data_IF_236166995358
#
_entry.id   IF_236166995358
#
_cell.length_a   1.000
_cell.length_b   1.000
_cell.length_c   1.000
_cell.angle_alpha   90.00
_cell.angle_beta   90.00
_cell.angle_gamma   90.00
#
_symmetry.space_group_name_H-M   'P 1'
#
loop_
_entity.id
_entity.type
_entity.pdbx_description
1 polymer ?
#
# COMPACT_ATOMS: atom_id res chain seq x y z
N UNK A 1 58.78 9.53 -14.99
CA UNK A 1 57.89 9.60 -14.29
C UNK A 1 56.59 10.50 -15.04
N UNK A 2 56.68 11.32 -15.97
CA UNK A 2 55.95 12.27 -16.50
C UNK A 2 54.83 11.03 -17.01
N UNK A 3 55.45 9.74 -18.03
CA UNK A 3 54.16 9.22 -18.28
C UNK A 3 53.43 8.57 -17.75
N UNK A 4 53.92 8.09 -16.27
CA UNK A 4 53.12 7.40 -15.56
C UNK A 4 52.13 8.72 -14.76
N UNK A 5 51.98 9.26 -14.22
CA UNK A 5 51.45 10.69 -14.21
C UNK A 5 50.40 10.92 -14.55
N UNK A 6 50.54 10.99 -16.17
CA UNK A 6 49.45 11.33 -17.10
C UNK A 6 48.64 10.02 -17.43
N UNK A 7 49.14 8.94 -17.19
CA UNK A 7 48.21 7.38 -17.29
C UNK A 7 47.20 7.48 -16.27
N UNK A 8 48.02 7.68 -14.71
CA UNK A 8 46.97 8.00 -13.98
C UNK A 8 45.88 9.12 -13.99
N UNK A 9 46.21 10.36 -14.29
CA UNK A 9 45.83 11.40 -14.36
C UNK A 9 44.57 10.84 -15.25
N UNK A 10 44.29 10.19 -16.35
CA UNK A 10 43.57 9.68 -17.42
C UNK A 10 42.63 8.15 -16.83
N UNK A 11 43.28 7.72 -16.19
CA UNK A 11 42.20 6.33 -15.30
C UNK A 11 41.46 7.02 -14.22
N UNK A 12 41.83 8.33 -13.35
CA UNK A 12 41.58 8.68 -12.41
C UNK A 12 40.32 9.77 -13.17
N UNK A 13 40.43 10.03 -14.52
CA UNK A 13 39.10 10.99 -14.86
C UNK A 13 37.84 10.06 -15.27
N UNK A 14 38.50 9.19 -16.15
CA UNK A 14 37.58 7.96 -16.63
C UNK A 14 36.81 7.35 -15.37
N UNK A 15 37.38 7.40 -14.15
CA UNK A 15 36.74 6.93 -13.12
C UNK A 15 35.64 7.80 -12.15
N UNK A 16 36.13 9.11 -12.15
CA UNK A 16 35.04 10.30 -12.28
C UNK A 16 33.94 9.98 -12.61
N UNK A 17 34.08 9.99 -14.70
CA UNK A 17 33.26 10.01 -15.67
C UNK A 17 32.25 8.96 -15.08
N UNK A 18 32.79 7.70 -14.93
CA UNK A 18 32.00 6.86 -14.24
C UNK A 18 30.88 6.89 -12.96
N UNK A 19 31.63 7.32 -12.05
CA UNK A 19 31.00 7.45 -10.96
C UNK A 19 29.63 8.77 -10.97
N UNK A 20 30.00 9.80 -11.91
CA UNK A 20 29.42 10.83 -11.89
C UNK A 20 28.56 10.17 -12.23
N UNK A 21 28.07 9.57 -14.01
CA UNK A 21 27.29 8.72 -14.63
C UNK A 21 26.44 7.69 -13.54
N UNK A 22 27.16 7.13 -12.88
CA UNK A 22 26.22 6.36 -11.78
C UNK A 22 25.20 6.80 -10.73
N UNK A 23 26.07 7.82 -10.48
CA UNK A 23 25.84 8.81 -9.44
C UNK A 23 24.53 9.34 -9.77
N UNK A 24 24.40 9.50 -10.78
CA UNK A 24 23.45 10.59 -11.68
C UNK A 24 22.20 9.58 -12.34
N UNK A 25 22.27 8.33 -12.69
CA UNK A 25 21.71 7.13 -12.35
C UNK A 25 20.70 6.80 -11.31
N UNK A 26 21.67 6.82 -10.04
CA UNK A 26 20.83 6.43 -8.73
C UNK A 26 20.33 7.21 -8.13
N UNK A 27 20.65 8.86 -8.34
CA UNK A 27 20.23 9.82 -7.66
C UNK A 27 18.67 10.12 -9.00
N UNK A 28 18.69 9.91 -10.03
CA UNK A 28 17.10 9.55 -11.09
C UNK A 28 15.99 8.87 -10.15
N UNK A 29 17.30 7.62 -9.83
CA UNK A 29 16.17 6.54 -9.19
C UNK A 29 16.16 6.93 -7.39
N UNK A 30 16.53 7.91 -7.32
CA UNK A 30 16.75 8.52 -5.79
C UNK A 30 15.88 9.96 -5.79
N UNK A 31 15.58 10.42 -6.74
CA UNK A 31 14.46 11.79 -7.19
C UNK A 31 13.11 10.81 -7.09
N UNK A 32 12.95 9.63 -8.00
CA UNK A 32 11.81 8.89 -7.95
C UNK A 32 11.41 8.62 -6.33
N UNK A 33 11.66 8.50 -5.38
CA UNK A 33 12.00 8.04 -4.05
C UNK A 33 12.57 9.19 -2.77
N UNK A 34 12.53 10.84 -3.31
CA UNK A 34 12.93 11.56 -2.18
C UNK A 34 12.72 13.16 -2.94
N UNK A 35 11.84 13.73 -4.24
CA UNK A 35 11.32 14.89 -4.11
C UNK A 35 10.11 14.44 -4.81
N UNK A 36 8.77 13.77 -4.33
CA UNK A 36 7.63 15.04 -4.58
C UNK A 36 7.07 14.98 -3.11
N UNK A 37 7.08 15.86 -2.29
CA UNK A 37 6.55 16.60 -1.31
C UNK A 37 4.88 17.19 -1.93
N UNK A 38 4.05 17.16 -1.80
CA UNK A 38 3.01 17.67 -0.78
C UNK A 38 1.96 18.22 -2.38
N UNK A 39 1.23 17.76 -3.45
CA UNK A 39 0.52 18.11 -4.42
C UNK A 39 0.29 17.15 -5.40
N UNK A 40 -0.98 16.07 -5.12
CA UNK A 40 -1.99 16.48 -5.82
C UNK A 40 -3.52 15.51 -5.20
N UNK A 41 -3.82 16.30 -3.90
CA UNK A 41 -4.81 15.47 -3.38
C UNK A 41 -5.94 15.37 -4.85
N UNK A 42 -6.45 14.39 -5.09
CA UNK A 42 -6.99 14.24 -6.14
C UNK A 42 -8.68 14.17 -5.32
N UNK A 43 -9.72 14.86 -4.72
CA UNK A 43 -10.82 14.55 -4.13
C UNK A 43 -12.02 14.53 -5.18
N UNK A 44 -12.48 13.32 -5.25
CA UNK A 44 -13.56 12.92 -6.01
C UNK A 44 -14.49 12.48 -5.11
N UNK A 45 -15.56 12.99 -4.57
CA UNK A 45 -16.80 11.84 -3.89
C UNK A 45 -16.71 11.75 -2.02
N UNK A 46 -15.50 12.60 -1.74
CA UNK A 46 -15.27 12.25 -0.53
C UNK A 46 -15.27 10.87 0.04
N UNK A 47 -14.29 10.69 -0.41
CA UNK A 47 -13.65 8.59 -0.13
C UNK A 47 -12.28 8.85 -0.10
N UNK A 48 -11.59 8.91 0.88
CA UNK A 48 -9.90 8.56 1.33
C UNK A 48 -9.52 7.11 0.75
N UNK A 49 -8.56 7.17 -0.16
CA UNK A 49 -8.08 5.56 -0.82
C UNK A 49 -6.38 6.11 0.02
N UNK A 50 -6.38 5.13 1.22
CA UNK A 50 -4.77 4.76 1.25
C UNK A 50 -4.30 3.88 0.49
N UNK A 51 -3.08 3.89 -0.08
CA UNK A 51 -2.45 2.85 -0.68
C UNK A 51 -1.16 3.67 -0.23
N UNK A 52 -0.71 2.81 1.12
CA UNK A 52 0.37 3.03 1.59
C UNK A 52 0.53 2.01 3.19
N UNK A 53 1.34 1.07 3.21
CA UNK A 53 2.24 0.41 4.31
C UNK A 53 2.32 0.87 5.37
N UNK A 54 1.34 1.39 6.46
CA UNK A 54 2.21 1.79 7.86
C UNK A 54 2.80 2.96 7.79
N UNK A 55 1.92 3.69 8.53
CA UNK A 55 2.97 4.54 9.20
C UNK A 55 1.11 5.29 10.20
N UNK A 56 1.06 5.09 11.28
CA UNK A 56 0.22 5.52 12.68
C UNK A 56 0.47 5.62 13.94
N UNK A 57 1.32 6.12 14.18
CA UNK A 57 1.77 6.40 15.78
C UNK A 57 0.51 5.97 16.07
N UNK A 58 0.52 5.36 17.72
CA UNK A 58 -0.23 4.88 18.65
C UNK A 58 -1.19 3.37 19.04
N UNK A 59 -0.12 2.51 19.24
CA UNK A 59 -0.71 1.68 19.83
C UNK A 59 -1.87 0.01 19.61
N UNK A 60 -1.76 0.50 18.64
CA UNK A 60 -3.22 -0.74 17.80
C UNK A 60 -1.52 -2.00 16.90
N UNK A 61 -1.82 -3.20 16.92
CA UNK A 61 -1.24 -4.09 16.43
C UNK A 61 -1.01 -3.64 14.91
N UNK A 62 0.11 -4.31 14.71
CA UNK A 62 0.73 -4.31 13.37
C UNK A 62 0.43 -5.67 12.84
N UNK A 63 -0.48 -5.60 12.00
CA UNK A 63 -0.87 -6.81 10.86
C UNK A 63 0.14 -6.80 9.70
N UNK A 64 1.21 -7.53 9.54
CA UNK A 64 2.17 -7.57 8.60
C UNK A 64 1.39 -8.04 7.14
N UNK A 65 0.43 -7.09 5.94
CA UNK A 65 -0.17 -6.80 5.25
C UNK A 65 0.77 -8.02 4.11
N UNK A 66 0.31 -8.78 3.57
CA UNK A 66 0.89 -9.94 2.47
C UNK A 66 0.39 -9.29 1.46
N UNK A 67 1.36 -9.02 0.20
CA UNK A 67 0.97 -8.43 -1.43
C UNK A 67 -0.20 -8.99 -1.68
N UNK A 68 -1.64 -8.07 -1.73
CA UNK A 68 -2.82 -8.69 -2.65
C UNK A 68 -3.77 -8.43 -1.43
N UNK A 69 -3.65 -8.11 -0.20
CA UNK A 69 -4.42 -7.98 0.74
C UNK A 69 -5.59 -6.75 1.13
N UNK A 70 -6.20 -6.31 1.09
CA UNK A 70 -7.14 -5.28 1.22
C UNK A 70 -7.88 -4.89 2.72
N UNK A 71 -7.49 -4.00 3.40
CA UNK A 71 -7.82 -3.39 4.30
C UNK A 71 -9.36 -2.93 4.43
N UNK A 72 -10.14 -3.25 4.99
CA UNK A 72 -11.52 -2.67 5.67
C UNK A 72 -11.66 -1.83 6.97
N UNK A 73 -11.25 -0.56 6.67
CA UNK A 73 -11.26 0.15 8.06
C UNK A 73 -12.32 0.42 8.83
N UNK A 74 -12.89 0.35 9.76
CA UNK A 74 -14.12 0.00 10.15
C UNK A 74 -14.66 1.60 10.94
N UNK A 75 -15.74 1.35 9.40
CA UNK A 75 -16.78 2.37 9.57
C UNK A 75 -16.86 3.22 8.66
N UNK A 76 -15.62 2.44 6.96
CA UNK A 76 -15.06 3.20 6.07
C UNK A 76 -16.30 2.13 5.17
N UNK A 77 -17.25 2.52 3.88
CA UNK A 77 -18.07 1.84 3.17
C UNK A 77 -16.65 2.00 1.77
N UNK A 78 -16.87 0.45 1.21
CA UNK A 78 -15.55 0.60 0.31
C UNK A 78 -16.98 0.33 -0.94
N UNK A 79 -16.46 0.02 -2.47
CA UNK A 79 -17.23 -0.07 -3.57
C UNK A 79 -16.29 -0.95 -4.26
N UNK A 80 -16.80 -2.61 -4.44
CA UNK A 80 -16.25 -3.21 -4.94
C UNK A 80 -16.47 -3.21 -6.70
N UNK A 81 -15.58 -2.68 -7.43
CA UNK A 81 -15.32 -2.18 -8.91
C UNK A 81 -14.28 -2.59 -9.64
N UNK A 82 -14.10 -3.11 -11.03
CA UNK A 82 -13.24 -3.73 -12.05
C UNK A 82 -12.26 -2.55 -12.39
N UNK A 83 -11.45 -2.01 -11.50
CA UNK A 83 -10.29 -1.03 -12.23
C UNK A 83 -9.21 -1.34 -10.91
N UNK A 84 -8.72 -0.06 -10.11
CA UNK A 84 -8.09 0.59 -9.50
C UNK A 84 -8.86 0.54 -8.02
N UNK A 85 -8.44 -0.31 -7.34
CA UNK A 85 -9.05 -0.41 -5.98
C UNK A 85 -9.50 -2.08 -5.74
N UNK A 86 -10.66 -2.23 -4.41
CA UNK A 86 -11.43 -3.28 -4.05
C UNK A 86 -11.98 -3.99 -5.20
N UNK A 87 -11.37 -5.02 -5.60
CA UNK A 87 -11.87 -6.18 -7.43
C UNK A 87 -13.10 -6.65 -6.51
N UNK A 88 -13.93 -6.75 -7.34
CA UNK A 88 -15.13 -7.69 -6.48
C UNK A 88 -14.47 -9.52 -7.17
N UNK A 89 -14.36 -10.02 -6.10
CA UNK A 89 -14.61 -11.17 -6.02
C UNK A 89 -14.89 -12.33 -4.84
N UNK A 90 -13.95 -13.26 -4.40
CA UNK A 90 -13.71 -14.43 -3.23
C UNK A 90 -12.86 -13.81 -2.57
N UNK A 91 -13.43 -13.70 -1.20
CA UNK A 91 -11.77 -12.89 -0.26
C UNK A 91 -12.07 -14.05 1.32
N UNK A 92 -11.68 -14.30 2.11
CA UNK A 92 -11.46 -14.23 3.10
C UNK A 92 -11.28 -13.04 4.14
N UNK A 93 -12.24 -12.59 5.23
CA UNK A 93 -12.00 -12.27 5.79
C UNK A 93 -11.39 -12.55 7.19
N UNK A 94 -10.48 -11.56 7.64
CA UNK A 94 -9.81 -11.74 8.83
C UNK A 94 -10.51 -10.67 9.73
N UNK A 95 -10.20 -10.81 11.11
CA UNK A 95 -10.24 -9.54 11.91
C UNK A 95 -8.58 -9.18 11.76
N UNK A 96 -8.78 -7.99 12.17
CA UNK A 96 -7.16 -7.02 12.37
C UNK A 96 -6.55 -7.29 13.95
N UNK A 97 -7.08 -7.42 14.91
CA UNK A 97 -7.09 -8.13 15.76
C UNK A 97 -7.27 -9.61 16.37
N UNK A 98 -6.39 -10.29 16.93
CA UNK A 98 -6.11 -11.60 16.82
C UNK A 98 -6.89 -12.06 17.87
N UNK A 99 -7.08 -11.10 19.02
CA UNK A 99 -8.81 -11.40 19.88
C UNK A 99 -9.83 -11.34 19.56
N UNK A 100 -9.90 -10.92 18.41
CA UNK A 100 -11.23 -11.00 17.62
C UNK A 100 -11.70 -12.10 17.00
N UNK A 101 -12.73 -13.16 17.51
CA UNK A 101 -12.75 -14.32 16.76
C UNK A 101 -13.84 -13.81 15.68
N UNK A 102 -14.67 -12.73 16.19
CA UNK A 102 -16.47 -12.49 15.29
C UNK A 102 -16.33 -11.12 15.03
N UNK A 103 -16.77 -10.56 13.99
CA UNK A 103 -17.24 -9.54 13.67
C UNK A 103 -18.36 -8.89 12.61
N UNK A 104 -18.52 -7.91 13.00
CA UNK A 104 -19.61 -7.33 12.23
C UNK A 104 -19.14 -6.66 10.23
N UNK A 105 -19.76 -7.82 9.01
CA UNK A 105 -19.36 -6.97 8.44
C UNK A 105 -21.19 -6.19 7.81
N UNK A 106 -20.52 -5.45 7.08
CA UNK A 106 -22.19 -4.70 5.91
C UNK A 106 -21.75 -5.10 4.81
N UNK A 107 -22.44 -6.35 3.95
CA UNK A 107 -22.68 -6.26 3.00
C UNK A 107 -23.94 -6.20 1.73
N UNK A 108 -24.10 -5.98 0.71
CA UNK A 108 -25.10 -5.43 -0.15
C UNK A 108 -26.75 -4.88 0.92
N UNK A 109 -26.21 -3.83 1.76
CA UNK A 109 -27.04 -3.55 2.68
C UNK A 109 -27.43 -4.39 4.01
N UNK A 110 -26.76 -5.68 4.17
CA UNK A 110 -27.44 -6.18 5.32
C UNK A 110 -25.70 -5.96 6.03
N UNK A 111 -25.86 -6.63 7.66
CA UNK A 111 -25.52 -6.48 8.31
C UNK A 111 -25.52 -7.95 9.28
N UNK A 112 -24.48 -8.73 9.02
CA UNK A 112 -23.89 -9.98 9.35
C UNK A 112 -23.06 -10.08 10.07
N UNK A 113 -23.01 -11.19 11.06
CA UNK A 113 -21.73 -11.79 11.85
C UNK A 113 -21.02 -12.94 10.92
N UNK A 114 -19.75 -12.26 10.76
CA UNK A 114 -19.04 -13.15 10.90
C UNK A 114 -17.32 -13.56 11.67
N UNK A 115 -17.18 -15.27 11.20
CA UNK A 115 -15.86 -15.39 11.60
C UNK A 115 -14.65 -15.14 11.59
N UNK A 116 -13.59 -14.84 12.21
CA UNK A 116 -11.90 -15.24 11.91
C UNK A 116 -12.38 -16.00 10.68
N UNK A 117 -11.54 -16.22 9.59
CA UNK A 117 -11.13 -16.82 8.22
C UNK A 117 -12.38 -17.58 7.63
N UNK A 118 -13.40 -16.93 7.91
CA UNK A 118 -14.61 -17.15 6.91
C UNK A 118 -14.87 -16.64 5.72
N UNK A 119 -15.22 -17.28 4.36
CA UNK A 119 -15.24 -16.98 3.17
C UNK A 119 -15.99 -15.43 2.66
N UNK A 120 -15.70 -14.46 2.27
CA UNK A 120 -16.91 -13.60 1.79
C UNK A 120 -16.74 -13.18 0.54
N UNK A 121 -17.88 -12.96 -0.64
CA UNK A 121 -17.86 -12.91 -1.64
C UNK A 121 -18.77 -11.42 -2.10
N UNK A 122 -18.10 -10.46 -2.50
CA UNK A 122 -17.64 -9.67 -2.57
C UNK A 122 -18.35 -9.03 -4.32
N UNK A 123 -19.81 -8.38 -4.63
CA UNK A 123 -20.17 -8.60 -5.65
C UNK A 123 -20.18 -6.92 -6.27
N UNK A 124 -19.48 -6.86 -7.58
CA UNK A 124 -19.46 -5.41 -8.36
C UNK A 124 -20.60 -4.13 -7.86
N UNK A 125 -20.47 -3.41 -7.43
CA UNK A 125 -21.26 -2.52 -7.19
C UNK A 125 -21.78 -2.72 -6.01
N UNK A 126 -21.27 -3.82 -5.11
CA UNK A 126 -22.17 -3.57 -3.51
C UNK A 126 -21.40 -3.06 -3.14
N UNK A 127 -21.91 -2.43 -2.11
CA UNK A 127 -20.98 -1.38 -1.18
C UNK A 127 -20.61 -2.80 0.35
N UNK A 128 -19.40 -2.33 0.82
CA UNK A 128 -18.80 -3.28 2.17
C UNK A 128 -18.49 -2.32 2.78
N UNK A 129 -18.67 -2.56 4.17
CA UNK A 129 -18.52 -2.07 5.15
C UNK A 129 -17.92 -2.77 6.30
N UNK A 130 -16.66 -2.72 6.88
CA UNK A 130 -16.50 -3.42 8.48
C UNK A 130 -17.15 -2.46 9.68
N UNK A 131 -17.95 -3.14 10.47
CA UNK A 131 -18.81 -2.28 11.50
C UNK A 131 -18.18 -2.17 12.39
N UNK A 132 -17.69 -3.60 13.22
CA UNK A 132 -17.73 -3.49 14.56
C UNK A 132 -16.10 -3.29 15.06
N UNK A 133 -14.86 -4.19 14.01
CA UNK A 133 -13.42 -4.09 13.78
C UNK A 133 -13.27 -3.67 12.43
N UNK A 134 -11.43 -3.66 12.24
CA UNK A 134 -10.78 -3.71 11.13
C UNK A 134 -10.85 -4.94 10.71
N UNK A 135 -11.27 -4.84 8.90
CA UNK A 135 -11.25 -6.38 8.56
C UNK A 135 -9.72 -6.79 7.25
N UNK A 136 -9.71 -7.74 7.31
CA UNK A 136 -8.51 -7.72 6.55
C UNK A 136 -9.11 -8.56 5.39
N UNK A 137 -9.24 -8.65 3.90
CA UNK A 137 -9.71 -9.52 2.56
C UNK A 137 -8.48 -10.07 2.25
N UNK A 138 -8.45 -11.41 2.15
CA UNK A 138 -7.40 -11.99 1.68
C UNK A 138 -7.71 -12.77 0.24
#
# INVERSE_FOLDING_TARGET
METAVIVLAVVAAVLAIALIVTGAKLSAMRKLHSSEKAEDVYVKGGVRYSKDTTVTKDGEAHVSHGKGDFLLVKGVTYLPERGEGLLPGTYTALASADSVQTFKLRLGGYVRDYKHGDTVVLAEGDPVCAVSCNVILR
#
